data_IF_375808390845
#
_entry.id   IF_375808390845
#
_cell.length_a   1.000
_cell.length_b   1.000
_cell.length_c   1.000
_cell.angle_alpha   90.00
_cell.angle_beta   90.00
_cell.angle_gamma   90.00
#
_symmetry.space_group_name_H-M   'P 1'
#
loop_
_entity.id
_entity.type
_entity.pdbx_description
1 polymer ?
#
# COMPACT_ATOMS: atom_id res chain seq x y z
N UNK A 1 -71.52 16.15 24.43
CA UNK A 1 -70.78 17.29 24.33
C UNK A 1 -70.50 17.61 25.83
N UNK A 2 -69.64 16.97 26.16
CA UNK A 2 -68.59 17.79 26.74
C UNK A 2 -67.38 16.73 26.50
N UNK A 3 -65.98 17.20 26.33
CA UNK A 3 -65.31 18.12 26.40
C UNK A 3 -63.67 17.46 27.01
N UNK A 4 -63.16 18.00 26.35
CA UNK A 4 -61.59 17.43 26.78
C UNK A 4 -61.05 16.92 27.67
N UNK A 5 -60.08 15.92 27.11
CA UNK A 5 -58.17 15.47 27.54
C UNK A 5 -57.25 14.62 26.43
N UNK A 6 -56.90 15.20 25.79
CA UNK A 6 -56.00 13.93 25.26
C UNK A 6 -54.57 14.94 25.79
N UNK A 7 -53.89 14.16 26.96
CA UNK A 7 -52.47 14.93 27.42
C UNK A 7 -51.58 14.71 26.16
N UNK A 8 -50.59 16.16 25.79
CA UNK A 8 -49.73 16.04 24.94
C UNK A 8 -48.44 15.31 26.06
N UNK A 9 -47.38 14.53 25.16
CA UNK A 9 -46.83 13.83 25.87
C UNK A 9 -45.63 14.68 26.34
N UNK A 10 -45.01 15.14 27.30
CA UNK A 10 -43.81 15.95 27.40
C UNK A 10 -42.47 15.59 26.33
N UNK A 11 -42.32 16.47 25.46
CA UNK A 11 -41.05 16.45 24.84
C UNK A 11 -39.55 16.09 25.41
N UNK A 12 -39.16 14.50 25.51
CA UNK A 12 -37.94 14.23 25.80
C UNK A 12 -36.73 15.10 25.52
N UNK A 13 -36.22 15.12 26.60
CA UNK A 13 -35.07 16.47 26.31
C UNK A 13 -34.20 15.44 24.90
N UNK A 14 -33.53 16.59 24.39
CA UNK A 14 -33.01 16.28 22.89
C UNK A 14 -31.05 15.80 23.61
N UNK A 15 -31.16 14.24 23.00
CA UNK A 15 -29.67 13.91 23.61
C UNK A 15 -28.82 14.75 23.08
N UNK A 16 -27.39 15.34 23.71
CA UNK A 16 -26.22 16.21 23.88
C UNK A 16 -26.20 15.15 22.45
N UNK A 17 -25.72 16.02 21.41
CA UNK A 17 -24.62 15.60 20.35
C UNK A 17 -23.23 15.31 20.82
N UNK A 18 -23.27 13.95 20.51
CA UNK A 18 -22.12 13.03 21.04
C UNK A 18 -20.60 13.60 19.97
N UNK A 19 -19.57 13.81 20.93
CA UNK A 19 -18.16 14.21 20.18
C UNK A 19 -18.27 14.01 18.81
N UNK A 20 -18.22 14.69 17.55
CA UNK A 20 -17.87 14.25 16.71
C UNK A 20 -16.34 13.73 16.29
N UNK A 21 -16.31 12.32 16.62
CA UNK A 21 -15.33 11.99 16.44
C UNK A 21 -14.69 12.51 15.34
N UNK A 22 -13.11 12.42 14.82
CA UNK A 22 -12.60 13.23 13.61
C UNK A 22 -13.42 12.12 12.65
N UNK A 23 -13.39 12.90 11.18
CA UNK A 23 -14.68 12.73 10.07
C UNK A 23 -13.18 11.43 9.75
N UNK A 24 -12.80 10.16 9.98
CA UNK A 24 -12.03 9.62 9.01
C UNK A 24 -13.03 9.61 7.53
N UNK A 25 -11.79 10.18 6.81
CA UNK A 25 -12.61 10.05 5.22
C UNK A 25 -12.95 8.92 4.84
N UNK A 26 -13.90 9.11 4.05
CA UNK A 26 -14.52 7.18 3.15
C UNK A 26 -13.03 6.75 2.67
N UNK A 27 -12.44 5.28 3.30
CA UNK A 27 -11.22 5.19 2.55
C UNK A 27 -11.70 4.81 0.64
N UNK A 28 -10.12 5.08 0.44
CA UNK A 28 -10.25 5.33 -0.94
C UNK A 28 -10.68 3.82 -2.01
N UNK A 29 -11.72 4.04 -2.86
CA UNK A 29 -12.28 3.29 -3.72
C UNK A 29 -11.18 1.74 -3.80
N UNK A 30 -11.75 0.57 -3.93
CA UNK A 30 -11.30 -0.74 -4.08
C UNK A 30 -9.77 -1.02 -2.42
N UNK A 31 -10.21 0.00 -1.66
CA UNK A 31 -9.64 -0.50 -0.24
C UNK A 31 -9.38 -2.04 0.05
N UNK A 32 -8.58 -2.98 0.56
CA UNK A 32 -8.76 -4.07 0.88
C UNK A 32 -8.65 -3.78 2.43
N UNK A 33 -9.79 -4.18 3.07
CA UNK A 33 -9.60 -4.76 4.67
C UNK A 33 -9.53 -5.90 4.92
N UNK A 34 -9.73 -6.11 6.27
CA UNK A 34 -9.62 -6.75 7.59
C UNK A 34 -11.24 -7.07 7.62
N UNK A 35 -11.52 -8.61 8.12
CA UNK A 35 -12.72 -9.08 8.70
C UNK A 35 -12.25 -10.46 9.08
N UNK A 36 -12.11 -10.29 10.34
CA UNK A 36 -11.59 -11.56 11.19
C UNK A 36 -9.96 -11.75 10.41
N UNK A 37 -9.65 -13.29 10.20
CA UNK A 37 -8.48 -13.50 9.72
C UNK A 37 -8.93 -13.80 8.35
N UNK A 38 -9.81 -12.75 7.78
CA UNK A 38 -9.31 -12.55 5.75
C UNK A 38 -9.16 -11.32 5.79
N UNK A 39 -8.61 -11.41 4.24
CA UNK A 39 -8.47 -9.80 3.52
C UNK A 39 -9.81 -9.77 3.18
N UNK A 40 -10.67 -8.97 2.70
CA UNK A 40 -11.81 -8.37 2.14
C UNK A 40 -12.40 -7.07 1.21
N UNK A 41 -12.87 -7.07 0.46
CA UNK A 41 -12.82 -5.70 -0.30
C UNK A 41 -14.14 -5.33 -0.06
N UNK A 42 -14.09 -4.11 -0.50
CA UNK A 42 -15.52 -3.54 -0.07
C UNK A 42 -17.16 -4.00 -0.19
N UNK A 43 -17.20 -5.19 -1.05
CA UNK A 43 -18.29 -6.28 -0.91
C UNK A 43 -18.11 -7.46 -0.29
N UNK A 44 -17.29 -7.25 0.94
CA UNK A 44 -16.68 -8.40 1.62
C UNK A 44 -16.67 -10.05 1.76
N UNK A 45 -16.08 -9.90 0.13
CA UNK A 45 -15.45 -11.07 -0.43
C UNK A 45 -14.10 -11.11 0.20
N UNK A 46 -13.72 -12.45 0.26
CA UNK A 46 -12.36 -12.63 0.73
C UNK A 46 -11.85 -12.51 -0.46
N UNK A 47 -10.22 -12.13 -0.66
CA UNK A 47 -9.32 -11.56 -1.35
C UNK A 47 -8.13 -12.76 -1.08
N UNK A 48 -7.81 -12.94 -2.01
CA UNK A 48 -6.26 -14.23 -2.35
C UNK A 48 -6.03 -13.61 -3.27
N UNK A 49 -4.41 -13.32 -2.81
CA UNK A 49 -2.85 -12.16 -3.31
C UNK A 49 -2.35 -13.18 -4.06
N UNK A 50 -2.04 -13.44 -4.96
CA UNK A 50 -0.86 -13.70 -5.91
C UNK A 50 0.15 -13.10 -6.21
N UNK A 51 1.08 -12.59 -5.91
CA UNK A 51 2.32 -11.53 -5.99
C UNK A 51 3.45 -11.34 -7.14
N UNK A 52 3.91 -10.63 -7.76
CA UNK A 52 4.73 -10.39 -8.38
C UNK A 52 5.78 -9.45 -7.92
N UNK A 53 7.25 -9.28 -7.66
CA UNK A 53 8.06 -8.47 -7.42
C UNK A 53 8.33 -7.54 -8.42
N UNK A 54 8.25 -6.14 -8.64
CA UNK A 54 8.76 -5.05 -9.31
C UNK A 54 10.40 -4.73 -8.90
N UNK A 55 11.45 -5.26 -9.16
CA UNK A 55 12.68 -4.28 -8.52
C UNK A 55 13.04 -2.73 -9.04
N UNK A 56 13.88 -1.61 -8.34
CA UNK A 56 14.21 -0.28 -8.13
C UNK A 56 14.24 -0.41 -9.71
N UNK A 57 13.74 0.89 -10.20
CA UNK A 57 14.54 1.63 -11.71
C UNK A 57 14.02 0.16 -12.62
N UNK A 58 12.87 -0.63 -12.39
CA UNK A 58 12.47 -0.91 -13.50
C UNK A 58 10.94 -1.01 -13.79
N UNK A 59 10.74 -0.27 -15.18
CA UNK A 59 9.48 -0.21 -15.83
C UNK A 59 9.01 -1.43 -16.62
N UNK A 60 7.58 -2.56 -16.24
CA UNK A 60 7.68 -3.26 -17.08
C UNK A 60 6.84 -2.54 -18.14
N UNK A 61 6.90 -3.35 -19.15
CA UNK A 61 5.76 -2.69 -20.07
C UNK A 61 4.47 -3.30 -20.04
N UNK A 62 3.59 -2.87 -21.13
CA UNK A 62 1.61 -2.89 -20.77
C UNK A 62 2.29 -4.81 -21.53
N UNK A 63 2.82 -4.81 -22.55
CA UNK A 63 2.99 -6.67 -22.81
C UNK A 63 3.10 -7.39 -21.21
N UNK A 64 4.47 -6.92 -20.40
CA UNK A 64 4.67 -7.64 -19.26
C UNK A 64 3.85 -7.79 -18.29
N UNK A 65 2.57 -6.78 -18.15
CA UNK A 65 1.31 -7.06 -17.21
C UNK A 65 0.40 -7.64 -17.68
N UNK A 66 0.27 -7.60 -18.80
CA UNK A 66 -1.48 -7.85 -19.41
C UNK A 66 -0.48 -9.62 -19.75
N UNK A 67 0.57 -10.54 -19.60
CA UNK A 67 1.22 -11.27 -19.58
C UNK A 67 0.94 -12.12 -17.94
N UNK A 68 1.67 -11.27 -17.00
CA UNK A 68 1.16 -10.95 -15.30
C UNK A 68 -0.74 -11.79 -14.91
N UNK A 69 -1.44 -10.79 -15.88
CA UNK A 69 -2.80 -10.83 -15.52
C UNK A 69 -3.15 -12.36 -16.12
N UNK A 70 -2.57 -12.22 -17.35
CA UNK A 70 -2.98 -14.03 -17.86
C UNK A 70 -2.65 -15.20 -17.05
N UNK A 71 -1.73 -15.21 -16.53
CA UNK A 71 -0.96 -16.28 -15.08
C UNK A 71 -1.92 -15.90 -14.10
N UNK A 72 -3.04 -14.95 -13.89
CA UNK A 72 -3.51 -15.25 -12.50
C UNK A 72 -2.59 -14.44 -11.49
N UNK A 73 -1.86 -13.89 -11.62
CA UNK A 73 -1.16 -12.79 -10.68
C UNK A 73 -2.42 -11.37 -10.34
N UNK A 74 -2.41 -10.92 -9.52
CA UNK A 74 -3.38 -9.89 -8.71
C UNK A 74 -3.16 -8.99 -7.81
N UNK A 75 -1.29 -8.94 -7.27
CA UNK A 75 -0.89 -8.17 -6.84
C UNK A 75 0.96 -8.24 -7.34
N UNK A 76 1.37 -6.70 -7.04
CA UNK A 76 2.27 -6.39 -7.54
C UNK A 76 2.89 -5.59 -6.20
N UNK A 77 4.39 -6.28 -5.72
CA UNK A 77 5.16 -5.66 -4.70
C UNK A 77 6.19 -4.75 -5.83
N UNK A 78 5.67 -3.30 -5.21
CA UNK A 78 7.03 -2.32 -6.17
C UNK A 78 8.10 -2.00 -5.40
N UNK A 79 8.81 -1.85 -5.69
CA UNK A 79 10.35 -1.44 -4.92
C UNK A 79 10.36 0.07 -4.98
N UNK A 80 10.27 0.71 -4.39
CA UNK A 80 10.58 2.26 -3.88
C UNK A 80 11.88 2.39 -3.73
N UNK A 81 13.01 3.06 -3.83
CA UNK A 81 14.33 3.20 -3.67
C UNK A 81 14.27 4.41 -2.58
N UNK A 82 14.80 4.50 -1.60
CA UNK A 82 15.15 5.84 -0.43
C UNK A 82 16.16 6.13 -0.62
N UNK A 83 16.90 7.29 -0.77
CA UNK A 83 18.20 7.83 -0.01
C UNK A 83 18.06 8.20 1.27
N UNK A 84 19.56 8.78 1.94
CA UNK A 84 19.37 9.08 3.45
C UNK A 84 18.14 10.05 3.63
N UNK A 85 17.67 10.49 4.60
CA UNK A 85 16.64 11.46 5.13
C UNK A 85 15.18 10.96 4.85
N UNK A 86 15.39 9.87 4.06
CA UNK A 86 13.59 9.48 3.61
C UNK A 86 13.32 9.69 2.61
N UNK A 87 14.44 10.01 1.41
CA UNK A 87 14.71 10.80 0.28
C UNK A 87 13.65 10.09 -0.75
N UNK A 88 13.52 9.91 -1.75
CA UNK A 88 12.77 9.43 -2.89
C UNK A 88 13.95 10.46 -4.25
N UNK A 89 14.43 9.74 -4.61
CA UNK A 89 15.45 10.37 -5.86
C UNK A 89 14.74 9.67 -7.01
N UNK A 90 14.87 10.62 -8.07
CA UNK A 90 14.26 9.27 -9.66
C UNK A 90 15.75 8.79 -9.74
N UNK A 91 14.75 7.24 -10.27
CA UNK A 91 15.09 5.89 -10.81
C UNK A 91 15.15 6.31 -12.29
N UNK A 92 16.70 5.75 -12.32
CA UNK A 92 17.40 5.18 -14.10
C UNK A 92 16.45 4.47 -15.05
N UNK A 93 15.34 4.80 -15.62
CA UNK A 93 14.31 3.84 -16.16
C UNK A 93 13.10 4.08 -16.10
N UNK A 94 12.92 4.63 -14.86
CA UNK A 94 11.66 4.98 -14.19
C UNK A 94 10.77 5.92 -15.47
N UNK A 95 9.30 5.82 -15.31
CA UNK A 95 8.60 6.80 -16.46
C UNK A 95 8.84 8.01 -16.17
N UNK A 96 9.18 8.75 -17.23
CA UNK A 96 9.38 10.10 -17.58
C UNK A 96 7.84 10.90 -17.57
N UNK A 97 7.55 11.91 -16.14
CA UNK A 97 6.40 12.71 -16.31
C UNK A 97 6.34 13.78 -17.40
N UNK A 98 6.49 13.78 -18.20
CA UNK A 98 5.96 14.50 -18.95
C UNK A 98 4.42 15.92 -19.04
N UNK A 99 5.30 16.82 -18.32
CA UNK A 99 3.55 17.89 -18.71
C UNK A 99 3.55 18.92 -17.08
N UNK A 100 3.89 20.33 -18.24
CA UNK A 100 2.44 21.36 -17.44
C UNK A 100 2.06 21.49 -16.20
N UNK A 101 3.06 21.40 -14.89
CA UNK A 101 2.32 21.56 -13.55
C UNK A 101 3.88 21.71 -12.67
N UNK A 102 5.05 21.98 -13.45
CA UNK A 102 6.02 21.71 -12.31
C UNK A 102 6.34 22.97 -11.90
N UNK A 103 6.01 22.97 -10.29
CA UNK A 103 6.57 23.40 -8.96
C UNK A 103 8.14 23.07 -9.51
N UNK A 104 8.64 23.84 -9.11
CA UNK A 104 10.07 23.83 -8.90
C UNK A 104 10.62 22.40 -8.31
N UNK A 105 11.57 21.66 -9.32
CA UNK A 105 11.81 20.09 -9.01
C UNK A 105 11.19 19.74 -7.85
N UNK A 106 10.46 18.64 -7.74
CA UNK A 106 9.47 18.13 -6.54
C UNK A 106 10.74 17.42 -5.97
N UNK A 107 10.97 17.51 -4.61
CA UNK A 107 11.71 17.34 -3.68
C UNK A 107 12.02 15.73 -3.17
N UNK A 108 10.99 15.13 -4.01
CA UNK A 108 10.80 13.73 -4.26
C UNK A 108 10.60 12.68 -5.30
N UNK A 109 11.35 12.82 -6.64
CA UNK A 109 10.76 12.78 -7.95
C UNK A 109 10.34 11.67 -7.88
N UNK A 110 11.11 10.83 -7.04
CA UNK A 110 11.07 8.95 -7.17
C UNK A 110 9.63 8.80 -6.83
N UNK A 111 8.92 9.52 -6.10
CA UNK A 111 7.36 9.25 -5.60
C UNK A 111 6.42 9.53 -6.56
N UNK A 112 6.93 10.29 -7.55
CA UNK A 112 6.14 10.46 -8.52
C UNK A 112 6.22 9.55 -10.08
N UNK A 113 7.42 9.06 -9.58
CA UNK A 113 7.38 7.88 -10.39
C UNK A 113 6.99 5.97 -10.04
N UNK A 114 7.13 6.36 -8.81
CA UNK A 114 5.80 5.17 -8.05
C UNK A 114 5.20 5.14 -8.16
N UNK A 115 4.12 6.64 -8.25
CA UNK A 115 2.86 6.94 -8.45
C UNK A 115 2.55 6.32 -9.75
N UNK A 116 3.08 6.69 -10.53
CA UNK A 116 2.63 6.83 -12.43
C UNK A 116 2.77 4.97 -12.38
N UNK A 117 3.71 4.40 -11.82
CA UNK A 117 3.97 2.49 -11.50
C UNK A 117 2.28 2.27 -11.06
N UNK A 118 2.24 2.52 -10.12
CA UNK A 118 1.10 2.22 -9.03
C UNK A 118 -0.07 2.49 -9.48
N UNK A 119 -0.56 3.52 -10.52
CA UNK A 119 -1.59 3.96 -11.76
C UNK A 119 -1.28 2.70 -12.30
N UNK A 120 -0.37 2.39 -13.27
CA UNK A 120 -0.53 1.54 -13.97
C UNK A 120 -0.89 0.18 -13.81
N UNK A 121 -0.51 -0.50 -12.97
CA UNK A 121 -0.50 -1.69 -12.24
C UNK A 121 -2.50 -1.79 -11.68
N UNK A 122 -2.43 -0.59 -10.97
CA UNK A 122 -4.00 -0.72 -10.49
C UNK A 122 -5.07 -0.60 -11.99
N UNK A 123 -5.20 0.44 -12.60
CA UNK A 123 -5.75 0.43 -13.91
C UNK A 123 -5.47 -1.21 -15.04
N UNK A 124 -4.95 -1.85 -14.37
CA UNK A 124 -5.12 -3.51 -14.96
C UNK A 124 -5.80 -4.39 -13.72
N UNK A 125 -5.92 -3.31 -12.61
CA UNK A 125 -6.83 -4.55 -11.80
C UNK A 125 -5.85 -5.01 -10.37
N UNK A 126 -4.34 -4.66 -10.48
CA UNK A 126 -3.65 -4.84 -9.91
C UNK A 126 -3.65 -4.24 -8.52
N UNK A 127 -3.31 -5.13 -7.39
CA UNK A 127 -2.99 -4.41 -6.30
C UNK A 127 -1.57 -4.19 -5.79
N UNK A 128 -1.30 -3.34 -5.31
CA UNK A 128 0.12 -2.45 -5.43
C UNK A 128 0.18 -2.52 -3.78
N UNK A 129 1.55 -3.43 -3.48
CA UNK A 129 2.34 -3.16 -1.98
C UNK A 129 3.71 -2.24 -2.28
N UNK A 130 4.04 -1.01 -1.46
CA UNK A 130 4.89 -0.52 -1.72
C UNK A 130 5.78 -1.09 -0.58
N UNK A 131 7.18 -1.20 -0.82
CA UNK A 131 8.34 -1.67 -0.11
C UNK A 131 9.59 -0.40 -0.33
N UNK A 132 9.95 -0.05 0.74
CA UNK A 132 11.72 0.79 0.50
C UNK A 132 12.43 -0.06 0.71
N UNK A 133 13.30 0.53 -0.50
CA UNK A 133 14.52 -0.25 -0.56
C UNK A 133 15.66 0.80 -0.63
N UNK A 134 16.95 0.30 -0.14
CA UNK A 134 18.14 1.44 -0.40
C UNK A 134 18.37 1.27 -1.93
N UNK A 135 18.51 2.82 -2.13
CA UNK A 135 19.24 3.73 -3.29
C UNK A 135 20.43 2.92 -3.97
N UNK A 136 21.30 3.00 -3.00
CA UNK A 136 22.66 2.43 -3.32
C UNK A 136 23.32 1.05 -2.75
N UNK A 137 24.03 0.63 -3.54
CA UNK A 137 24.54 -0.49 -2.45
C UNK A 137 25.43 -0.46 -1.32
N UNK A 138 25.06 -0.53 -0.11
CA UNK A 138 25.92 -0.47 1.03
C UNK A 138 25.23 0.49 2.11
N UNK A 139 23.86 1.08 1.28
CA UNK A 139 23.40 1.97 2.11
C UNK A 139 22.38 1.25 3.22
N UNK A 140 22.53 1.93 4.09
CA UNK A 140 21.48 0.89 5.10
C UNK A 140 20.42 2.50 5.85
N UNK A 141 19.50 1.65 5.97
CA UNK A 141 19.22 2.95 6.32
C UNK A 141 18.63 3.21 7.61
N UNK A 142 18.68 4.54 8.95
CA UNK A 142 18.81 4.85 10.10
C UNK A 142 16.99 4.30 10.22
N UNK A 143 16.58 4.06 11.51
CA UNK A 143 14.97 3.85 11.82
C UNK A 143 14.48 5.42 11.64
N UNK A 144 15.10 6.20 11.63
CA UNK A 144 14.56 7.65 11.97
C UNK A 144 14.54 8.18 10.30
N UNK A 145 15.36 7.62 9.50
CA UNK A 145 15.67 7.67 8.00
C UNK A 145 14.19 7.39 7.30
N UNK A 146 13.89 5.65 7.98
CA UNK A 146 12.69 5.06 6.96
C UNK A 146 11.01 5.02 7.77
N UNK A 147 11.21 6.20 9.40
CA UNK A 147 9.76 6.75 9.47
C UNK A 147 9.81 7.50 8.83
N UNK A 148 10.55 8.70 8.63
CA UNK A 148 10.71 9.64 7.34
C UNK A 148 10.24 9.42 6.56
N UNK A 149 10.49 8.42 5.53
CA UNK A 149 10.25 7.73 3.96
C UNK A 149 9.23 7.18 4.21
N UNK A 150 8.61 6.25 5.20
CA UNK A 150 6.91 6.09 5.35
C UNK A 150 5.85 6.22 5.40
N UNK A 151 6.21 8.16 5.98
CA UNK A 151 5.49 8.86 6.16
C UNK A 151 5.34 9.82 5.08
N UNK A 152 6.24 9.75 4.31
CA UNK A 152 6.29 10.60 2.88
C UNK A 152 5.11 9.73 2.20
N UNK A 153 5.85 8.53 2.24
CA UNK A 153 4.72 7.51 1.01
C UNK A 153 3.75 7.13 1.54
N UNK A 154 2.91 7.41 2.90
CA UNK A 154 1.85 7.26 3.15
C UNK A 154 0.92 8.52 2.85
N UNK A 155 1.81 9.54 2.97
CA UNK A 155 1.02 10.96 2.87
C UNK A 155 0.71 10.93 1.39
N UNK A 156 1.80 10.35 0.63
CA UNK A 156 1.36 10.88 -0.98
C UNK A 156 0.57 9.46 -1.62
N UNK A 157 0.24 8.68 -1.05
CA UNK A 157 -0.63 7.26 -1.38
C UNK A 157 -1.68 7.34 -0.72
N UNK A 158 -1.70 7.84 0.65
CA UNK A 158 -3.40 7.46 1.47
C UNK A 158 -4.39 7.61 0.64
N UNK A 159 -4.63 8.40 -0.69
CA UNK A 159 -5.54 8.46 -1.56
C UNK A 159 -5.89 7.95 -2.62
N UNK A 160 -4.77 6.82 -3.14
CA UNK A 160 -4.92 6.00 -4.06
C UNK A 160 -5.20 5.04 -4.25
N UNK A 161 -6.60 4.87 -4.98
CA UNK A 161 -7.18 3.71 -5.41
C UNK A 161 -6.46 2.27 -5.47
N UNK A 162 -6.90 1.15 -5.01
CA UNK A 162 -6.08 -0.40 -5.22
C UNK A 162 -4.87 -0.53 -4.83
N UNK A 163 -4.42 0.88 -4.15
CA UNK A 163 -3.20 0.44 -3.12
C UNK A 163 -3.29 -0.58 -2.16
N UNK A 164 -2.72 -1.81 -1.72
CA UNK A 164 -2.81 -2.92 -0.76
C UNK A 164 -2.09 -2.37 0.68
N UNK A 165 -1.26 -1.47 0.21
CA UNK A 165 -0.62 -0.63 1.68
C UNK A 165 1.41 -0.72 1.70
N UNK A 166 1.51 -0.83 2.77
CA UNK A 166 3.30 -0.33 2.73
C UNK A 166 3.67 -1.77 3.63
N UNK A 167 5.11 -2.24 2.96
CA UNK A 167 5.70 -2.62 3.68
C UNK A 167 7.13 -2.57 4.73
N UNK A 168 6.89 -2.41 5.54
CA UNK A 168 7.73 -1.93 6.73
C UNK A 168 8.71 -3.11 6.49
N UNK A 169 10.03 -2.86 6.74
CA UNK A 169 10.74 -3.32 7.20
C UNK A 169 11.46 -3.86 8.60
N UNK A 170 11.57 -5.46 8.88
CA UNK A 170 11.84 -5.71 10.69
C UNK A 170 13.22 -5.72 10.28
N UNK A 171 13.08 -4.14 10.86
CA UNK A 171 14.18 -3.99 11.27
C UNK A 171 14.83 -3.73 12.85
N UNK A 172 15.13 -4.66 13.33
CA UNK A 172 15.91 -4.93 14.75
C UNK A 172 15.13 -4.31 15.72
N UNK A 173 13.69 -4.68 15.96
CA UNK A 173 13.43 -4.15 16.89
C UNK A 173 12.56 -2.10 17.15
N UNK A 174 12.69 -1.80 15.86
CA UNK A 174 12.16 -0.40 15.73
C UNK A 174 10.38 -0.64 14.95
N UNK A 175 10.08 -1.56 14.54
CA UNK A 175 8.64 -1.83 13.77
C UNK A 175 7.57 -1.15 14.42
N UNK A 176 7.42 -0.94 16.12
CA UNK A 176 6.36 -0.54 16.81
C UNK A 176 6.44 0.81 16.03
N UNK A 177 7.58 1.86 15.54
CA UNK A 177 7.42 3.15 15.66
C UNK A 177 7.55 3.31 14.03
N UNK A 178 7.77 2.53 13.20
CA UNK A 178 7.42 2.42 11.89
C UNK A 178 6.05 2.35 11.53
N UNK A 179 5.51 1.05 12.01
CA UNK A 179 3.63 1.08 12.07
C UNK A 179 2.99 2.56 12.26
N UNK A 180 3.02 2.85 13.69
CA UNK A 180 3.00 4.07 14.18
C UNK A 180 3.14 5.65 13.54
N UNK A 181 4.22 5.35 12.77
CA UNK A 181 4.61 6.56 11.51
C UNK A 181 3.52 6.96 10.44
N UNK A 182 3.43 5.27 9.71
CA UNK A 182 2.10 4.77 8.69
C UNK A 182 0.94 5.56 9.51
N UNK A 183 0.50 4.87 10.11
CA UNK A 183 -0.75 4.97 10.81
C UNK A 183 -1.33 6.56 11.38
N UNK A 184 -0.35 7.62 11.54
CA UNK A 184 -0.54 8.70 11.31
C UNK A 184 -1.05 9.55 10.24
N UNK A 185 -0.41 9.07 8.90
CA UNK A 185 -0.71 9.59 7.51
C UNK A 185 -2.22 8.85 6.78
N UNK A 186 -1.91 7.32 7.22
CA UNK A 186 -2.78 6.47 6.19
C UNK A 186 -2.85 5.70 7.33
N UNK A 187 -4.45 5.67 7.47
CA UNK A 187 -5.37 4.51 8.44
C UNK A 187 -6.37 3.82 7.42
N UNK A 188 -5.64 3.67 6.29
CA UNK A 188 -7.17 2.85 5.27
C UNK A 188 -6.34 1.82 4.93
N UNK A 189 -4.94 2.01 4.43
CA UNK A 189 -4.34 0.61 4.13
C UNK A 189 -3.51 -0.37 4.80
N UNK A 190 -3.08 -1.49 4.26
CA UNK A 190 -2.71 -2.44 5.46
C UNK A 190 -1.38 -2.35 5.10
N UNK A 191 -0.51 -2.87 6.34
CA UNK A 191 0.82 -2.81 6.95
C UNK A 191 1.53 -4.14 7.01
N UNK A 192 2.41 -4.16 5.99
CA UNK A 192 2.61 -5.85 5.90
C UNK A 192 4.58 -5.71 6.29
N UNK A 193 4.63 -6.65 6.98
CA UNK A 193 6.20 -6.94 7.38
C UNK A 193 6.81 -8.17 6.97
N UNK A 194 7.65 -7.74 6.49
CA UNK A 194 8.86 -8.53 5.83
C UNK A 194 9.48 -9.48 6.51
N UNK A 195 9.52 -10.83 5.81
CA UNK A 195 9.83 -12.00 6.76
C UNK A 195 10.57 -12.96 5.41
N UNK A 196 11.89 -14.11 6.18
CA UNK A 196 11.72 -14.93 5.26
C UNK A 196 10.79 -15.77 4.80
N UNK A 197 11.05 -16.23 3.72
CA UNK A 197 10.10 -17.42 3.14
C UNK A 197 10.14 -18.65 4.25
N UNK A 198 8.88 -19.51 4.47
CA UNK A 198 9.13 -20.49 5.23
C UNK A 198 9.82 -21.80 4.80
N UNK A 199 9.30 -21.79 3.42
CA UNK A 199 9.95 -22.73 2.48
C UNK A 199 11.12 -22.70 1.61
N UNK A 200 12.03 -21.38 1.42
CA UNK A 200 12.98 -20.93 1.06
C UNK A 200 13.66 -19.69 1.58
N UNK A 201 14.41 -19.62 2.37
CA UNK A 201 15.19 -18.67 3.59
C UNK A 201 16.35 -17.59 2.57
N UNK A 202 16.14 -17.87 1.23
CA UNK A 202 16.71 -16.83 -0.16
C UNK A 202 15.22 -16.03 -0.07
N UNK A 203 14.52 -16.45 0.10
CA UNK A 203 12.98 -15.66 -0.50
C UNK A 203 12.34 -14.81 0.86
N UNK A 204 11.88 -13.74 0.41
CA UNK A 204 11.13 -12.53 1.38
C UNK A 204 9.74 -12.99 1.30
N UNK A 205 8.44 -12.70 2.30
CA UNK A 205 7.17 -12.69 1.87
C UNK A 205 6.73 -11.64 2.65
N UNK A 206 5.49 -10.97 2.29
CA UNK A 206 5.12 -10.11 3.61
C UNK A 206 3.98 -10.90 4.09
N UNK A 207 3.79 -10.67 5.12
CA UNK A 207 3.26 -10.77 6.75
C UNK A 207 2.14 -9.99 6.82
N UNK A 208 0.61 -9.99 7.10
CA UNK A 208 -0.02 -9.36 7.48
C UNK A 208 -0.21 -9.55 8.93
N UNK A 209 0.31 -9.31 9.59
CA UNK A 209 -0.33 -9.80 11.27
C UNK A 209 -1.20 -8.78 12.06
N UNK A 210 -2.50 -9.65 12.86
CA UNK A 210 -2.15 -10.62 13.64
C UNK A 210 -3.08 -11.99 12.55
N UNK A 211 -3.25 -11.40 11.38
CA UNK A 211 -4.21 -12.51 10.32
C UNK A 211 -3.43 -13.66 9.55
N UNK A 212 -1.84 -13.57 9.80
CA UNK A 212 -0.90 -14.79 9.47
C UNK A 212 -1.28 -14.80 7.78
N UNK A 213 -1.94 -13.74 7.41
CA UNK A 213 -1.83 -13.76 5.49
C UNK A 213 -0.65 -13.56 5.04
N UNK A 214 0.18 -14.92 4.13
CA UNK A 214 1.27 -14.41 3.08
C UNK A 214 1.18 -14.33 1.83
N UNK A 215 1.79 -13.39 1.52
CA UNK A 215 2.09 -13.23 0.11
C UNK A 215 3.51 -13.52 -0.48
N UNK A 216 3.47 -14.56 -1.18
CA UNK A 216 4.80 -15.11 -1.64
C UNK A 216 5.18 -13.81 -3.27
N UNK A 217 5.90 -13.36 -3.29
CA UNK A 217 5.97 -12.60 -3.89
C UNK A 217 6.96 -13.36 -5.19
N UNK A 218 6.52 -13.88 -6.35
CA UNK A 218 7.56 -14.28 -7.59
C UNK A 218 8.19 -13.32 -7.94
N UNK A 219 9.74 -13.17 -8.41
CA UNK A 219 10.18 -12.40 -9.50
C UNK A 219 9.65 -12.41 -10.55
N UNK A 220 9.47 -10.89 -11.02
CA UNK A 220 8.39 -10.44 -12.22
C UNK A 220 9.43 -10.55 -13.46
N UNK A 221 10.69 -10.50 -13.27
CA UNK A 221 11.53 -10.58 -14.73
C UNK A 221 11.22 -11.62 -15.93
N UNK A 222 11.48 -11.04 -17.00
CA UNK A 222 10.60 -12.14 -18.43
C UNK A 222 11.30 -13.30 -18.33
N UNK A 223 12.35 -13.33 -17.52
CA UNK A 223 12.89 -15.13 -17.73
C UNK A 223 12.34 -15.48 -16.68
N UNK A 224 12.06 -15.37 -15.17
CA UNK A 224 11.08 -15.63 -14.00
C UNK A 224 10.07 -16.27 -14.84
N UNK A 225 8.97 -15.76 -15.48
CA UNK A 225 7.78 -15.64 -16.06
C UNK A 225 8.22 -16.94 -17.19
N UNK A 226 9.21 -16.60 -18.00
CA UNK A 226 9.30 -17.54 -18.81
C UNK A 226 8.94 -19.20 -18.58
N UNK A 227 10.51 -19.35 -17.70
CA UNK A 227 10.46 -20.54 -16.59
C UNK A 227 8.97 -20.87 -15.98
N UNK A 228 8.08 -20.03 -15.83
CA UNK A 228 6.79 -20.83 -15.43
C UNK A 228 5.71 -21.19 -16.74
N UNK A 229 6.02 -20.93 -17.19
CA UNK A 229 4.74 -21.47 -18.30
C UNK A 229 6.43 -23.04 -19.43
N UNK A 230 6.95 -23.46 -18.59
CA UNK A 230 8.13 -24.35 -19.76
C UNK A 230 8.05 -25.68 -18.31
N UNK A 231 6.94 -25.46 -17.07
CA UNK A 231 7.17 -26.55 -16.09
C UNK A 231 5.73 -26.99 -15.72
#
# INVERSE_FOLDING_TARGET
>A
MPGASAAGSPAGPAAPAGPVGPSVGAAPADTIGRSGTYLTDSDRRVVVLHGITVPAGVTPTAGDIDTWVGFGFTGVRLAVPMASGGRFPATSGGPVLDGAGAATTPADPGLDQAAALTRMFTDRGLRVTLRIVPSSAGYVPSVAGLAAGLERLATRFRDVPGLLGYEVPDGGGGGAGLVAAVAAHDGAHLLWRERPAPFDAASTVAVNDPTGYLVGWKDGSAVSVRGLVAS
#
